data_IF_282414381986
#
_entry.id   IF_282414381986
#
_cell.length_a   1.000
_cell.length_b   1.000
_cell.length_c   1.000
_cell.angle_alpha   90.00
_cell.angle_beta   90.00
_cell.angle_gamma   90.00
#
_symmetry.space_group_name_H-M   'P 1'
#
loop_
_entity.id
_entity.type
_entity.pdbx_description
1 polymer ?
#
# COMPACT_ATOMS: atom_id res chain seq x y z
N UNK A 1 11.91 15.82 23.73
CA UNK A 1 12.52 16.62 22.21
C UNK A 1 11.86 16.47 21.18
N UNK A 2 11.53 16.97 19.95
CA UNK A 2 11.24 16.34 18.66
C UNK A 2 12.13 16.01 17.78
N UNK A 3 11.71 14.90 17.16
CA UNK A 3 12.67 14.02 16.22
C UNK A 3 12.58 14.31 14.72
N UNK A 4 13.02 14.39 14.16
CA UNK A 4 12.97 14.77 12.81
C UNK A 4 12.92 13.26 11.73
N UNK A 5 12.31 12.68 11.44
CA UNK A 5 12.07 11.71 10.60
C UNK A 5 12.00 11.39 9.25
N UNK A 6 12.93 10.68 8.80
CA UNK A 6 12.58 11.09 7.64
C UNK A 6 11.46 9.55 7.15
N UNK A 7 10.50 10.06 5.96
CA UNK A 7 9.97 8.35 5.53
C UNK A 7 10.16 8.41 3.90
N UNK A 8 10.87 7.47 3.40
CA UNK A 8 11.07 7.26 1.82
C UNK A 8 10.78 5.90 1.36
N UNK A 9 10.30 6.33 -0.18
CA UNK A 9 9.83 5.45 -0.77
C UNK A 9 10.64 5.32 -2.04
N UNK A 10 11.79 4.69 -2.46
CA UNK A 10 12.29 4.81 -3.92
C UNK A 10 11.51 3.52 -4.29
N UNK A 11 11.34 3.96 -5.69
CA UNK A 11 10.67 3.42 -6.56
C UNK A 11 12.06 3.43 -7.76
N UNK A 12 11.81 2.06 -9.16
CA UNK A 12 12.71 2.46 -9.94
C UNK A 12 13.01 3.74 -10.55
N UNK A 13 11.78 4.30 -10.85
CA UNK A 13 12.42 6.39 -11.44
C UNK A 13 11.78 7.30 -10.58
N UNK A 14 11.44 6.98 -9.14
CA UNK A 14 11.21 8.04 -8.06
C UNK A 14 11.38 7.35 -7.19
N UNK A 15 11.61 8.66 -6.39
CA UNK A 15 12.00 8.95 -4.77
C UNK A 15 10.99 9.50 -4.17
N UNK A 16 10.15 8.81 -3.61
CA UNK A 16 8.76 9.90 -2.44
C UNK A 16 9.86 9.91 -1.76
N UNK A 17 9.24 11.29 -0.49
CA UNK A 17 9.74 11.27 0.93
C UNK A 17 8.87 11.88 1.72
N UNK A 18 8.95 12.11 3.10
CA UNK A 18 8.55 13.22 3.45
C UNK A 18 9.03 13.02 4.70
N UNK A 19 9.08 14.24 5.75
CA UNK A 19 10.49 14.77 6.54
C UNK A 19 8.89 15.09 7.92
N UNK A 20 8.95 14.20 8.69
CA UNK A 20 7.55 14.47 10.15
C UNK A 20 9.10 14.85 11.12
N UNK A 21 8.14 15.59 12.04
CA UNK A 21 8.73 15.83 13.28
C UNK A 21 7.63 14.91 14.49
N UNK A 22 8.63 14.19 14.90
CA UNK A 22 7.83 13.13 15.63
C UNK A 22 7.86 13.32 17.37
N UNK A 23 7.23 13.21 18.64
CA UNK A 23 6.29 12.30 17.95
C UNK A 23 4.76 13.07 17.78
N UNK A 24 5.00 14.69 17.74
CA UNK A 24 3.51 15.35 17.42
C UNK A 24 3.31 15.00 16.19
N UNK A 25 3.71 13.94 15.25
CA UNK A 25 2.88 13.47 13.72
C UNK A 25 3.09 15.00 12.89
N UNK A 26 3.67 16.07 13.27
CA UNK A 26 3.82 17.04 12.49
C UNK A 26 4.48 16.97 10.99
N UNK A 27 4.28 17.18 9.14
CA UNK A 27 4.30 17.38 8.48
C UNK A 27 5.26 18.18 8.26
N UNK A 28 6.85 18.64 8.01
CA UNK A 28 7.32 19.78 7.78
C UNK A 28 7.49 19.67 6.40
N UNK A 29 8.13 18.76 5.60
CA UNK A 29 8.37 18.69 4.15
C UNK A 29 7.80 17.53 3.83
N UNK A 30 7.16 17.36 2.33
CA UNK A 30 7.17 16.53 1.65
C UNK A 30 7.32 16.67 0.16
N UNK A 31 7.79 15.69 -0.39
CA UNK A 31 8.35 15.91 -2.14
C UNK A 31 8.30 14.49 -2.62
N UNK A 32 8.81 14.24 -3.71
CA UNK A 32 9.33 13.38 -4.72
C UNK A 32 10.18 14.07 -6.07
N UNK A 33 10.93 12.85 -6.25
CA UNK A 33 11.37 12.75 -7.48
C UNK A 33 10.76 12.29 -8.19
N UNK A 34 10.51 12.40 -9.48
CA UNK A 34 10.30 11.65 -10.81
C UNK A 34 11.31 11.43 -12.19
N UNK A 35 11.18 10.83 -12.77
CA UNK A 35 11.91 10.26 -13.74
C UNK A 35 13.46 10.32 -13.42
N UNK A 36 13.91 9.87 -12.39
CA UNK A 36 15.27 9.27 -12.18
C UNK A 36 15.78 8.60 -13.24
N UNK A 37 16.65 8.90 -13.76
CA UNK A 37 18.09 8.18 -14.94
C UNK A 37 17.64 8.24 -16.06
N UNK A 38 16.37 9.39 -16.50
CA UNK A 38 16.08 10.23 -18.21
C UNK A 38 16.92 11.45 -17.76
N UNK A 39 16.27 12.06 -18.99
CA UNK A 39 17.20 13.03 -19.69
C UNK A 39 16.53 14.17 -18.76
N UNK A 40 15.19 14.22 -18.79
CA UNK A 40 15.06 15.27 -17.81
C UNK A 40 14.13 14.56 -16.89
N UNK A 41 14.05 15.02 -15.49
CA UNK A 41 13.86 14.76 -14.28
C UNK A 41 12.72 15.88 -13.52
N UNK A 42 11.72 15.18 -12.30
CA UNK A 42 11.45 16.84 -11.93
C UNK A 42 11.18 16.49 -10.39
N UNK A 43 11.68 17.39 -9.54
CA UNK A 43 11.44 17.77 -8.29
C UNK A 43 10.37 18.45 -8.13
N UNK A 44 9.37 17.93 -7.13
CA UNK A 44 8.43 18.53 -6.65
C UNK A 44 8.85 18.46 -5.30
N UNK A 45 8.15 19.51 -4.34
CA UNK A 45 8.66 19.63 -2.95
C UNK A 45 7.42 20.77 -2.52
N UNK A 46 7.01 20.20 -1.06
CA UNK A 46 5.82 21.33 -0.58
C UNK A 46 6.63 21.91 0.95
N UNK A 47 6.55 22.31 1.48
CA UNK A 47 7.29 22.98 2.71
C UNK A 47 6.19 24.30 3.02
N UNK A 48 6.06 24.75 4.67
CA UNK A 48 5.52 25.62 4.88
C UNK A 48 4.47 26.46 3.82
N UNK A 49 3.24 25.02 3.49
CA UNK A 49 2.39 26.01 2.49
C UNK A 49 2.68 25.94 1.15
N UNK A 50 3.92 26.23 0.88
CA UNK A 50 4.56 26.75 -0.85
C UNK A 50 4.69 25.12 -1.61
N UNK A 51 4.51 25.40 -2.76
CA UNK A 51 4.66 24.26 -3.74
C UNK A 51 6.13 24.68 -4.22
N UNK A 52 7.04 23.90 -4.80
CA UNK A 52 8.13 24.19 -5.80
C UNK A 52 7.97 23.21 -6.36
N UNK A 53 8.37 23.55 -8.29
CA UNK A 53 8.49 22.03 -8.94
C UNK A 53 9.62 22.79 -9.83
N UNK A 54 10.58 22.03 -9.99
CA UNK A 54 11.80 21.73 -10.78
C UNK A 54 12.70 21.09 -11.83
N UNK A 55 12.59 21.39 -13.36
CA UNK A 55 12.92 20.35 -14.05
C UNK A 55 14.55 20.16 -14.05
N UNK A 56 14.77 19.16 -13.63
CA UNK A 56 16.86 18.90 -13.90
C UNK A 56 16.85 17.71 -14.06
N UNK A 57 18.08 17.44 -14.54
CA UNK A 57 19.06 16.28 -15.12
C UNK A 57 18.99 15.66 -13.27
N UNK A 58 18.23 14.21 -13.32
CA UNK A 58 18.41 13.33 -11.82
C UNK A 58 19.12 11.85 -12.62
N UNK A 59 20.59 11.66 -12.54
CA UNK A 59 21.41 10.76 -13.40
C UNK A 59 20.70 9.74 -12.17
N UNK A 60 20.96 9.66 -11.10
CA UNK A 60 20.58 8.63 -9.87
C UNK A 60 19.72 8.82 -8.37
N UNK A 61 19.32 7.96 -7.94
CA UNK A 61 19.14 8.10 -6.57
C UNK A 61 19.77 8.75 -5.83
N UNK A 62 21.69 8.25 -5.53
CA UNK A 62 22.37 8.93 -4.61
C UNK A 62 22.00 10.68 -4.83
N UNK A 63 21.99 11.31 -6.34
CA UNK A 63 21.81 12.63 -6.83
C UNK A 63 20.87 12.83 -6.28
N UNK A 64 19.33 12.50 -5.84
CA UNK A 64 18.08 13.02 -6.00
C UNK A 64 17.88 12.78 -4.30
N UNK A 65 19.00 12.09 -3.29
CA UNK A 65 19.56 12.49 -1.81
C UNK A 65 20.30 13.28 -1.53
N UNK A 66 21.42 13.56 -2.16
CA UNK A 66 22.41 14.53 -2.18
C UNK A 66 21.74 15.93 -2.60
N UNK A 67 20.82 16.34 -3.75
CA UNK A 67 20.11 17.22 -4.06
C UNK A 67 18.84 18.13 -3.08
N UNK A 68 18.34 16.61 -2.20
CA UNK A 68 17.47 16.62 -1.39
C UNK A 68 18.06 17.20 0.17
N UNK A 69 19.15 16.48 0.14
CA UNK A 69 19.64 17.24 1.68
C UNK A 69 20.05 18.64 1.56
N UNK A 70 20.91 18.96 0.45
CA UNK A 70 21.31 20.68 -0.02
C UNK A 70 19.98 21.13 0.10
N UNK A 71 19.07 20.99 -0.25
CA UNK A 71 17.86 21.90 -0.53
C UNK A 71 17.24 22.41 0.71
N UNK A 72 17.06 21.34 1.71
CA UNK A 72 16.87 21.88 2.63
C UNK A 72 17.72 22.61 3.39
N UNK A 73 18.71 22.42 3.22
CA UNK A 73 20.14 23.32 4.03
C UNK A 73 19.97 24.76 3.52
N UNK A 74 20.03 25.11 2.00
CA UNK A 74 19.61 25.85 1.48
C UNK A 74 18.75 26.84 1.77
N UNK A 75 17.41 26.05 1.86
CA UNK A 75 16.27 26.74 2.29
C UNK A 75 16.10 27.01 3.99
N UNK A 76 16.99 26.59 4.76
CA UNK A 76 16.64 26.71 6.04
C UNK A 76 15.73 25.92 6.98
N UNK A 77 15.26 24.70 5.41
CA UNK A 77 14.15 23.56 6.39
C UNK A 77 14.88 22.81 7.90
N UNK A 78 16.31 22.91 7.59
CA UNK A 78 16.94 22.29 8.78
C UNK A 78 18.42 23.50 8.73
N UNK A 79 18.78 23.31 10.15
CA UNK A 79 20.13 23.73 10.52
C UNK A 79 21.38 23.20 10.05
N UNK A 80 21.21 21.80 10.35
CA UNK A 80 22.55 21.18 9.84
C UNK A 80 21.79 19.50 9.44
N UNK A 81 22.44 18.53 9.19
CA UNK A 81 22.44 17.16 8.75
C UNK A 81 22.04 16.43 9.75
N UNK A 82 22.73 16.64 10.99
CA UNK A 82 22.36 16.68 12.77
C UNK A 82 21.07 16.16 12.73
N UNK A 83 20.23 17.20 12.53
CA UNK A 83 18.86 17.05 13.01
C UNK A 83 18.21 16.37 12.36
N UNK A 84 18.59 15.34 11.45
CA UNK A 84 17.39 14.33 10.60
C UNK A 84 18.10 13.37 11.78
N UNK A 85 16.82 13.09 12.68
CA UNK A 85 17.33 12.13 13.78
C UNK A 85 17.36 10.54 13.56
N UNK A 86 16.46 9.91 12.04
CA UNK A 86 15.97 8.76 11.83
C UNK A 86 15.23 8.93 10.48
N UNK A 87 15.58 7.67 9.64
CA UNK A 87 15.46 7.43 8.16
C UNK A 87 14.58 5.85 8.35
N UNK A 88 13.18 5.56 8.02
CA UNK A 88 12.65 5.02 7.63
C UNK A 88 12.22 4.88 6.20
N UNK A 89 12.79 3.71 5.84
CA UNK A 89 12.61 3.20 4.53
C UNK A 89 11.10 2.17 4.24
N UNK A 90 10.53 2.55 3.37
CA UNK A 90 9.78 1.46 2.91
C UNK A 90 10.62 0.33 2.10
N UNK A 91 10.42 -0.75 2.23
CA UNK A 91 10.92 -2.32 1.44
C UNK A 91 9.61 -2.80 0.96
N UNK A 92 9.43 -3.18 -0.12
CA UNK A 92 8.67 -4.05 -0.62
C UNK A 92 8.05 -5.46 -0.19
N UNK A 93 9.14 -6.51 0.27
CA UNK A 93 9.30 -7.53 0.75
C UNK A 93 10.24 -8.20 1.73
N UNK A 94 9.79 -8.74 2.21
CA UNK A 94 10.35 -8.89 3.88
C UNK A 94 10.54 -10.28 4.19
N UNK A 95 9.84 -11.38 3.35
CA UNK A 95 10.08 -12.81 2.81
C UNK A 95 9.44 -13.07 4.28
N UNK A 96 9.60 -14.55 4.97
CA UNK A 96 9.47 -14.93 6.15
C UNK A 96 10.52 -14.59 7.59
N UNK A 97 11.29 -13.75 6.97
CA UNK A 97 12.75 -13.82 7.88
C UNK A 97 11.96 -11.64 8.57
N UNK A 98 11.08 -11.24 8.48
CA UNK A 98 10.39 -10.11 8.71
C UNK A 98 9.14 -9.48 9.42
N UNK A 99 8.64 -10.45 10.59
CA UNK A 99 7.70 -10.27 11.09
C UNK A 99 7.29 -8.78 11.74
N UNK A 100 7.95 -7.41 11.96
CA UNK A 100 8.30 -6.49 11.83
C UNK A 100 8.90 -5.38 11.30
N UNK A 101 8.86 -4.23 11.49
CA UNK A 101 9.89 -2.96 11.07
C UNK A 101 11.50 -3.65 11.26
N UNK A 102 12.42 -3.44 11.06
CA UNK A 102 13.99 -4.03 11.20
C UNK A 102 15.10 -2.71 11.15
N UNK A 103 15.64 -2.32 12.42
CA UNK A 103 16.96 -1.59 11.91
C UNK A 103 17.91 -2.63 11.25
N UNK A 104 18.69 -1.40 10.39
CA UNK A 104 19.21 -1.54 9.13
C UNK A 104 20.55 -1.58 9.74
N UNK A 105 21.12 -2.59 9.86
CA UNK A 105 22.43 -3.37 9.20
C UNK A 105 22.94 -4.34 8.40
N UNK A 106 24.11 -4.96 7.89
CA UNK A 106 24.72 -5.47 7.34
C UNK A 106 24.08 -6.70 6.99
N UNK A 107 23.43 -7.29 7.66
CA UNK A 107 22.08 -8.67 7.62
C UNK A 107 21.19 -8.40 7.45
N UNK A 108 20.49 -7.38 8.09
CA UNK A 108 19.15 -6.65 7.01
C UNK A 108 19.35 -6.79 5.56
N UNK A 109 20.42 -5.91 5.01
CA UNK A 109 20.56 -5.85 3.97
C UNK A 109 21.20 -6.54 2.98
N UNK A 110 21.69 -7.74 3.81
CA UNK A 110 21.85 -9.24 3.17
C UNK A 110 20.63 -9.70 2.76
N UNK A 111 19.84 -10.09 3.47
CA UNK A 111 18.30 -10.89 3.61
C UNK A 111 17.61 -9.76 2.54
N UNK A 112 17.71 -8.60 2.54
CA UNK A 112 16.73 -8.35 1.41
C UNK A 112 17.29 -8.44 0.01
N UNK A 113 18.34 -7.79 -0.10
CA UNK A 113 19.25 -8.47 -2.03
C UNK A 113 18.67 -9.87 -1.82
N UNK A 114 18.90 -11.23 -1.01
CA UNK A 114 18.77 -12.40 -1.23
C UNK A 114 16.67 -12.52 -1.81
N UNK A 115 16.30 -12.17 -0.89
CA UNK A 115 14.71 -11.67 -1.22
C UNK A 115 14.01 -11.04 -2.39
N UNK A 116 15.56 -10.51 -2.95
CA UNK A 116 15.15 -9.78 -4.38
C UNK A 116 14.08 -10.50 -5.46
N UNK A 117 14.90 -12.01 -5.50
CA UNK A 117 13.84 -12.88 -6.54
C UNK A 117 12.48 -12.83 -6.35
N UNK A 118 12.06 -12.60 -5.24
CA UNK A 118 10.31 -11.98 -4.75
C UNK A 118 9.78 -11.12 -5.46
N UNK A 119 10.99 -9.97 -5.48
CA UNK A 119 10.04 -8.73 -5.26
C UNK A 119 11.42 -7.80 -6.78
N UNK A 120 11.82 -8.64 -7.49
CA UNK A 120 13.01 -8.28 -8.48
C UNK A 120 12.77 -6.69 -9.02
N UNK A 121 11.38 -6.44 -8.80
CA UNK A 121 11.41 -4.88 -9.39
C UNK A 121 10.96 -3.71 -8.41
N UNK A 122 11.49 -4.37 -7.18
CA UNK A 122 11.17 -2.81 -5.96
C UNK A 122 12.25 -3.62 -5.11
N UNK A 123 12.66 -4.72 -4.20
CA UNK A 123 13.49 -5.05 -2.79
C UNK A 123 15.24 -4.30 -3.77
N UNK A 124 15.72 -4.62 -5.10
CA UNK A 124 17.02 -4.21 -5.28
C UNK A 124 16.78 -2.63 -5.53
N UNK A 125 15.89 -1.92 -5.87
CA UNK A 125 15.72 -0.34 -6.25
C UNK A 125 15.44 0.15 -4.18
N UNK A 126 15.36 -0.56 -3.52
CA UNK A 126 14.89 -0.05 -1.86
C UNK A 126 16.34 0.18 -2.20
N UNK A 127 17.22 -1.27 -1.88
CA UNK A 127 18.48 -1.16 -1.43
C UNK A 127 19.32 -0.08 -1.91
N UNK A 128 18.76 0.35 -2.98
CA UNK A 128 19.87 1.48 -3.61
C UNK A 128 19.46 3.05 -3.05
N UNK A 129 18.14 2.99 -2.37
CA UNK A 129 17.82 4.39 -2.00
C UNK A 129 18.03 4.06 -0.31
N UNK A 130 18.28 2.95 0.29
CA UNK A 130 18.78 2.91 1.76
C UNK A 130 20.14 3.26 1.67
N UNK A 131 20.87 2.51 0.85
CA UNK A 131 22.49 2.99 0.33
C UNK A 131 23.29 4.42 0.58
N UNK A 132 21.75 5.41 -0.45
CA UNK A 132 22.14 6.45 -0.87
C UNK A 132 21.93 7.26 0.59
N UNK A 133 20.93 6.86 0.97
CA UNK A 133 20.95 7.56 2.58
C UNK A 133 22.05 7.36 3.68
N UNK A 134 22.31 5.87 3.84
CA UNK A 134 23.55 5.78 4.56
C UNK A 134 24.57 5.99 4.36
N UNK A 135 25.14 6.57 2.69
CA UNK A 135 26.39 7.44 2.33
C UNK A 135 26.23 9.02 2.36
N UNK A 136 24.90 9.13 2.38
CA UNK A 136 24.53 10.81 3.28
C UNK A 136 24.62 11.19 4.05
N UNK A 137 23.97 10.04 5.38
CA UNK A 137 23.70 10.63 6.08
C UNK A 137 24.41 8.97 7.39
N UNK A 138 25.39 9.20 7.27
CA UNK A 138 26.33 7.82 7.99
C UNK A 138 25.98 7.35 9.20
N UNK A 139 25.75 8.05 10.32
CA UNK A 139 25.67 8.54 11.70
C UNK A 139 23.60 8.28 12.07
N UNK A 140 23.12 8.79 11.14
CA UNK A 140 21.53 8.50 11.42
C UNK A 140 21.06 7.45 11.25
N UNK A 141 20.73 6.63 12.08
CA UNK A 141 20.03 5.22 12.31
C UNK A 141 19.21 5.15 11.11
N UNK A 142 18.76 3.60 10.50
CA UNK A 142 18.02 3.87 9.64
C UNK A 142 16.82 2.53 9.74
N UNK A 143 15.79 2.45 9.45
CA UNK A 143 15.15 1.13 9.61
C UNK A 143 14.04 1.11 8.41
N UNK A 144 14.12 -0.39 7.91
CA UNK A 144 13.32 -0.89 7.12
C UNK A 144 11.82 -1.47 7.54
N UNK A 145 11.06 -0.78 6.58
CA UNK A 145 9.66 -0.89 7.35
C UNK A 145 8.59 -2.02 5.83
N UNK A 146 8.55 -2.83 6.27
CA UNK A 146 8.16 -4.11 5.32
C UNK A 146 7.06 -4.23 4.68
N UNK A 147 6.34 -3.98 3.55
CA UNK A 147 4.86 -4.46 3.33
C UNK A 147 4.25 -5.63 3.86
N UNK A 148 5.30 -6.91 3.59
CA UNK A 148 4.83 -7.98 4.05
C UNK A 148 4.42 -8.06 5.31
N UNK A 149 5.24 -7.32 6.13
CA UNK A 149 5.53 -7.78 7.89
C UNK A 149 4.21 -7.85 8.49
N UNK A 150 3.50 -7.49 8.31
CA UNK A 150 1.79 -6.97 8.83
C UNK A 150 1.33 -8.21 9.07
N UNK A 151 1.07 -9.12 7.59
CA UNK A 151 0.80 -10.20 7.58
C UNK A 151 1.42 -11.40 7.53
N UNK A 152 2.91 -11.38 8.69
CA UNK A 152 3.56 -12.72 8.72
C UNK A 152 2.15 -13.54 10.25
N UNK A 153 1.27 -12.77 10.58
CA UNK A 153 0.51 -13.27 11.39
C UNK A 153 -0.56 -14.06 10.87
N UNK A 154 -0.75 -14.12 9.62
CA UNK A 154 -1.28 -15.61 8.78
C UNK A 154 -1.01 -16.99 9.70
N UNK A 155 -1.86 -17.69 9.42
CA UNK A 155 -1.69 -19.30 9.98
C UNK A 155 -1.66 -19.92 8.86
N UNK A 156 -0.93 -21.01 8.99
CA UNK A 156 -0.91 -22.09 7.83
C UNK A 156 -2.10 -22.17 6.99
N UNK A 157 -3.13 -22.40 7.64
CA UNK A 157 -4.31 -22.53 6.56
C UNK A 157 -4.61 -21.07 5.83
N UNK A 158 -4.24 -20.06 6.49
CA UNK A 158 -4.43 -18.64 5.26
C UNK A 158 -2.89 -18.59 3.95
N UNK A 159 -1.87 -19.08 4.41
CA UNK A 159 -0.49 -18.61 3.58
C UNK A 159 -0.08 -19.55 2.46
N UNK A 160 -0.60 -20.66 3.09
CA UNK A 160 -0.56 -21.80 2.33
C UNK A 160 -0.99 -22.01 1.11
N UNK A 161 -0.45 -22.61 -0.20
CA UNK A 161 -1.31 -22.68 -1.28
C UNK A 161 -1.76 -24.44 -1.44
N UNK A 162 -2.96 -24.99 -2.10
CA UNK A 162 -2.44 -26.44 -1.83
C UNK A 162 -1.59 -27.38 -3.25
N UNK A 163 -0.62 -26.92 -2.97
CA UNK A 163 0.50 -27.46 -3.66
C UNK A 163 1.41 -27.91 -2.71
N UNK A 164 2.48 -29.15 -3.34
CA UNK A 164 2.99 -30.06 -2.57
C UNK A 164 4.02 -28.60 -1.69
N UNK A 165 4.56 -29.57 -0.90
CA UNK A 165 4.97 -28.71 0.45
C UNK A 165 6.31 -28.69 -0.46
N UNK A 166 7.28 -29.02 -1.26
CA UNK A 166 8.28 -29.09 -1.70
C UNK A 166 8.71 -27.61 -2.44
N UNK A 167 7.45 -26.73 -2.41
CA UNK A 167 7.51 -26.01 -3.25
C UNK A 167 7.35 -24.73 -2.29
N UNK A 168 6.94 -24.71 -1.23
CA UNK A 168 7.30 -24.58 -0.27
C UNK A 168 8.26 -24.13 0.62
N UNK A 169 8.97 -25.37 0.84
CA UNK A 169 10.25 -25.34 1.20
C UNK A 169 11.64 -24.84 0.31
N UNK A 170 11.03 -25.34 -0.88
CA UNK A 170 11.69 -25.20 -1.69
C UNK A 170 12.25 -23.35 -2.17
N UNK A 171 10.89 -23.20 -2.29
CA UNK A 171 11.07 -21.27 -3.21
C UNK A 171 10.30 -20.56 -2.40
N UNK A 172 10.11 -20.70 -1.07
CA UNK A 172 8.55 -19.98 -0.08
C UNK A 172 7.72 -19.91 -0.97
N UNK A 173 6.45 -20.65 -1.55
CA UNK A 173 5.45 -19.99 -2.53
C UNK A 173 4.69 -19.92 -0.97
N UNK A 174 4.00 -19.26 -0.97
CA UNK A 174 3.40 -19.00 0.20
C UNK A 174 2.65 -17.76 -0.46
N UNK A 175 1.58 -17.15 0.72
CA UNK A 175 0.81 -15.76 0.73
C UNK A 175 1.94 -14.84 1.53
N UNK A 176 2.45 -13.99 1.03
CA UNK A 176 2.83 -12.89 1.66
C UNK A 176 2.00 -11.44 2.12
N UNK A 177 0.90 -11.48 1.35
CA UNK A 177 0.41 -9.93 0.99
C UNK A 177 1.19 -8.97 1.21
N UNK A 178 0.21 -7.92 0.91
CA UNK A 178 1.60 -6.53 0.36
C UNK A 178 -0.09 -5.23 1.19
N UNK A 179 0.50 -3.84 0.97
CA UNK A 179 0.49 -3.11 1.72
C UNK A 179 -0.23 -2.73 3.13
N UNK A 180 0.79 -3.96 3.31
CA UNK A 180 0.89 -4.42 5.39
C UNK A 180 1.24 -3.07 5.70
N UNK A 181 1.38 -2.03 5.57
CA UNK A 181 2.39 -0.69 5.76
C UNK A 181 0.87 0.02 6.48
N UNK A 182 -0.08 0.56 5.07
CA UNK A 182 -1.75 0.63 5.10
C UNK A 182 -2.32 0.19 5.91
N UNK A 183 -2.53 -0.98 6.01
CA UNK A 183 -3.32 -2.21 6.82
C UNK A 183 -2.70 -2.18 8.23
N UNK A 184 -1.91 -1.73 8.63
CA UNK A 184 -1.29 -1.89 10.18
C UNK A 184 -1.85 -0.34 10.58
N UNK A 185 -1.81 1.22 9.58
CA UNK A 185 -1.55 1.87 9.78
C UNK A 185 -3.48 2.08 10.45
N UNK A 186 -4.14 1.74 9.29
CA UNK A 186 -5.79 1.83 9.14
C UNK A 186 -6.26 1.07 10.77
N UNK A 187 -5.84 -0.33 11.04
CA UNK A 187 -5.85 -1.31 12.05
C UNK A 187 -5.95 0.10 13.83
N UNK A 188 -4.48 0.42 13.49
CA UNK A 188 -4.59 1.31 14.58
C UNK A 188 -5.24 2.53 14.82
N UNK A 189 -5.44 3.54 13.91
CA UNK A 189 -6.62 4.57 13.87
C UNK A 189 -7.52 3.91 14.12
N UNK A 190 -8.35 2.79 13.35
CA UNK A 190 -9.41 2.55 13.91
C UNK A 190 -9.57 2.21 15.43
N UNK A 191 -8.40 1.02 15.81
CA UNK A 191 -8.20 1.86 17.70
C UNK A 191 -8.92 2.56 18.20
N UNK A 192 -8.04 3.99 17.93
CA UNK A 192 -7.54 4.97 18.47
C UNK A 192 -9.15 5.48 18.24
N UNK A 193 -10.42 5.71 17.89
CA UNK A 193 -11.41 6.10 17.06
C UNK A 193 -12.12 5.55 18.02
N UNK A 194 -12.18 3.89 18.38
CA UNK A 194 -13.14 3.11 19.48
C UNK A 194 -12.92 3.67 20.68
N UNK A 195 -11.50 3.57 21.16
CA UNK A 195 -11.20 4.36 22.40
C UNK A 195 -11.73 5.52 22.91
N UNK A 196 -11.37 6.80 21.57
CA UNK A 196 -11.53 7.57 22.17
C UNK A 196 -13.29 7.96 22.30
N UNK A 197 -13.51 7.02 21.28
CA UNK A 197 -15.46 6.75 22.16
C UNK A 197 -15.78 6.44 23.33
N UNK A 198 -14.85 5.85 24.29
CA UNK A 198 -15.05 4.87 25.00
C UNK A 198 -15.62 3.71 24.48
N UNK A 199 -15.15 2.77 23.44
CA UNK A 199 -16.03 1.59 23.47
C UNK A 199 -14.67 0.91 23.37
N UNK A 200 -15.03 -0.27 23.88
CA UNK A 200 -13.66 -1.80 23.89
C UNK A 200 -12.90 -1.80 22.38
N UNK A 201 -12.03 -1.76 21.80
CA UNK A 201 -11.23 -1.85 21.12
C UNK A 201 -10.15 -3.14 20.81
N UNK A 202 -10.08 -3.71 22.12
CA UNK A 202 -9.25 -4.94 21.86
C UNK A 202 -9.33 -6.28 21.19
N UNK A 203 -10.93 -6.38 20.63
CA UNK A 203 -11.04 -7.20 19.94
C UNK A 203 -11.99 -6.99 18.99
N UNK A 204 -11.38 -5.64 17.99
CA UNK A 204 -12.18 -5.60 16.65
C UNK A 204 -11.75 -6.48 15.88
N UNK A 205 -12.90 -6.60 14.87
CA UNK A 205 -12.84 -7.79 13.83
C UNK A 205 -13.22 -6.26 12.42
N UNK A 206 -11.99 -6.46 12.08
CA UNK A 206 -11.98 -5.05 10.63
C UNK A 206 -11.73 -5.62 9.25
N UNK A 207 -12.26 -5.31 8.02
CA UNK A 207 -11.87 -5.24 7.25
C UNK A 207 -11.30 -4.17 6.22
N UNK A 208 -10.88 -3.81 6.19
CA UNK A 208 -9.73 -2.85 5.65
C UNK A 208 -9.72 -3.10 3.94
N UNK A 209 -10.42 -2.22 3.14
CA UNK A 209 -10.48 -1.93 1.58
C UNK A 209 -9.27 -0.87 1.26
N UNK A 210 -8.14 -1.45 1.18
CA UNK A 210 -7.13 -0.88 0.45
C UNK A 210 -7.64 -0.79 -0.68
N UNK A 211 -8.19 0.58 -1.71
CA UNK A 211 -8.49 1.06 -3.00
C UNK A 211 -7.68 1.80 -3.56
N UNK A 212 -7.11 1.83 -4.20
CA UNK A 212 -5.88 2.69 -5.60
C UNK A 212 -6.06 1.40 -6.85
N UNK A 213 -5.02 2.59 -7.34
CA UNK A 213 -4.72 1.99 -9.04
C UNK A 213 -3.96 0.12 -8.39
N UNK A 214 -3.33 -0.18 -7.27
CA UNK A 214 -3.57 -1.31 -6.95
C UNK A 214 -4.15 -1.19 -5.67
N UNK A 215 -4.75 -2.77 -5.38
CA UNK A 215 -6.23 -2.64 -4.49
C UNK A 215 -5.81 -3.92 -3.94
N UNK A 216 -5.76 -3.95 -2.15
CA UNK A 216 -6.09 -5.00 -1.43
C UNK A 216 -7.32 -5.03 -0.36
N UNK A 217 -7.69 -5.86 -0.04
CA UNK A 217 -8.52 -6.30 1.28
C UNK A 217 -7.75 -6.70 2.43
N UNK A 218 -8.01 -6.54 3.61
CA UNK A 218 -6.93 -7.19 4.78
C UNK A 218 -8.27 -7.68 5.29
N UNK A 219 -8.56 -8.84 6.50
CA UNK A 219 -9.16 -9.15 7.51
C UNK A 219 -8.38 -9.24 9.02
N UNK A 220 -8.87 -8.17 9.40
CA UNK A 220 -7.80 -7.90 10.67
C UNK A 220 -8.62 -8.22 11.88
N UNK A 221 -8.01 -8.50 12.46
CA UNK A 221 -8.47 -9.21 14.48
C UNK A 221 -7.47 -9.06 15.07
N UNK A 222 -8.31 -8.77 16.27
CA UNK A 222 -6.79 -8.02 17.17
C UNK A 222 -6.12 -7.24 17.05
N UNK A 223 -5.61 -6.55 15.83
CA UNK A 223 -4.91 -5.75 15.01
C UNK A 223 -3.83 -6.48 14.75
N UNK A 224 -3.95 -7.67 14.44
CA UNK A 224 -3.38 -9.11 13.12
C UNK A 224 -4.35 -9.16 12.11
N UNK A 225 -3.48 -9.08 11.50
CA UNK A 225 -4.03 -9.55 10.08
C UNK A 225 -4.22 -11.20 9.43
N UNK A 226 -5.26 -11.51 9.59
CA UNK A 226 -6.13 -12.80 9.32
C UNK A 226 -5.98 -13.62 8.68
N UNK A 227 -6.54 -12.52 7.50
CA UNK A 227 -6.18 -12.84 5.54
C UNK A 227 -5.94 -11.58 5.12
N UNK A 228 -5.57 -11.77 3.28
CA UNK A 228 -5.58 -10.68 2.52
C UNK A 228 -5.78 -10.96 1.75
N UNK A 229 -5.89 -10.29 0.88
CA UNK A 229 -6.31 -10.62 -1.12
C UNK A 229 -5.06 -10.72 -1.62
N UNK A 230 -3.84 -10.21 -1.99
CA UNK A 230 -2.75 -10.69 -2.16
C UNK A 230 -1.99 -11.31 -1.43
N UNK A 231 -1.33 -12.50 -2.77
CA UNK A 231 -0.90 -13.46 -2.63
C UNK A 231 0.50 -13.40 -1.96
N UNK A 232 1.02 -14.39 -3.19
CA UNK A 232 2.34 -14.36 -3.37
C UNK A 232 3.16 -13.12 -3.68
N UNK A 233 2.53 -12.41 -4.86
CA UNK A 233 2.71 -11.44 -5.49
C UNK A 233 1.30 -10.48 -5.34
N UNK A 234 2.10 -9.19 -5.64
CA UNK A 234 0.94 -7.98 -5.67
C UNK A 234 -0.20 -8.09 -6.90
N UNK A 235 0.24 -9.57 -7.69
CA UNK A 235 -1.07 -9.47 -9.06
C UNK A 235 -2.36 -10.07 -8.44
N UNK A 236 -2.19 -10.94 -7.17
CA UNK A 236 -3.24 -12.03 -6.96
C UNK A 236 -4.62 -10.85 -6.06
N UNK A 237 -5.27 -11.48 -5.94
CA UNK A 237 -6.60 -11.04 -5.06
C UNK A 237 -7.44 -10.36 -6.27
N UNK A 238 -7.67 -9.00 -6.01
CA UNK A 238 -8.71 -7.97 -6.49
C UNK A 238 -8.42 -7.70 -7.84
N UNK A 239 -9.18 -7.94 -8.90
CA UNK A 239 -9.01 -7.07 -10.25
C UNK A 239 -8.56 -5.53 -9.93
N UNK A 240 -7.39 -5.31 -10.59
CA UNK A 240 -7.05 -3.47 -10.26
C UNK A 240 -7.30 -2.68 -11.79
N UNK A 241 -6.40 -1.91 -11.23
CA UNK A 241 -6.38 -1.06 -12.48
C UNK A 241 -5.51 -1.70 -13.89
N UNK A 242 -4.64 -1.76 -13.91
CA UNK A 242 -4.23 -2.95 -14.72
C UNK A 242 -3.71 -4.27 -14.98
N UNK A 243 -3.89 -4.59 -13.26
CA UNK A 243 -3.86 -6.16 -12.99
C UNK A 243 -4.68 -7.37 -13.33
N UNK A 244 -4.94 -8.37 -13.11
CA UNK A 244 -6.20 -9.04 -13.70
C UNK A 244 -6.60 -9.40 -12.40
N UNK A 245 -5.94 -9.37 -11.25
CA UNK A 245 -6.74 -10.67 -10.00
C UNK A 245 -6.24 -11.87 -10.06
N UNK A 246 -7.27 -12.47 -9.37
CA UNK A 246 -7.30 -13.93 -9.49
C UNK A 246 -8.31 -14.37 -10.78
N UNK A 247 -7.34 -15.51 -11.88
CA UNK A 247 -8.15 -15.84 -12.40
C UNK A 247 -7.78 -17.26 -12.40
N UNK A 248 -8.38 -17.90 -13.19
CA UNK A 248 -8.44 -19.69 -13.55
C UNK A 248 -6.53 -19.76 -13.68
N UNK A 249 -5.98 -20.77 -12.89
CA UNK A 249 -4.66 -20.94 -13.15
C UNK A 249 -4.23 -21.78 -14.49
N UNK A 250 -5.37 -22.39 -14.92
CA UNK A 250 -5.13 -23.76 -16.48
C UNK A 250 -5.49 -21.90 -17.89
N UNK A 251 -5.72 -20.57 -17.37
CA UNK A 251 -5.30 -19.93 -18.19
C UNK A 251 -4.36 -19.46 -18.86
N UNK A 252 -3.18 -20.07 -17.69
CA UNK A 252 -1.55 -19.36 -17.92
C UNK A 252 -0.99 -20.38 -19.05
N UNK A 253 -1.20 -22.00 -18.88
CA UNK A 253 -0.72 -22.42 -20.16
C UNK A 253 -1.19 -22.53 -21.20
N UNK A 254 -2.44 -22.08 -20.83
CA UNK A 254 -3.54 -22.50 -22.59
C UNK A 254 -2.86 -20.77 -23.10
N UNK A 255 -2.57 -19.56 -22.76
CA UNK A 255 -2.16 -18.79 -23.57
C UNK A 255 -0.57 -18.71 -23.61
N UNK A 256 0.09 -19.52 -22.76
CA UNK A 256 1.65 -19.60 -23.52
C UNK A 256 1.65 -20.17 -24.40
N UNK A 257 0.61 -21.55 -24.58
CA UNK A 257 0.85 -22.21 -26.07
C UNK A 257 0.23 -21.66 -27.51
N UNK A 258 -1.35 -21.15 -26.91
CA UNK A 258 -2.00 -20.56 -28.13
C UNK A 258 -1.40 -19.33 -28.62
N UNK A 259 -0.87 -18.43 -27.88
CA UNK A 259 0.00 -16.89 -28.58
C UNK A 259 0.93 -16.99 -28.51
N UNK A 260 2.06 -18.34 -28.35
CA UNK A 260 3.27 -18.45 -28.21
C UNK A 260 3.57 -17.51 -26.93
N UNK A 261 3.58 -16.80 -26.18
CA UNK A 261 4.01 -15.71 -25.42
C UNK A 261 5.39 -16.43 -24.47
N UNK A 262 6.43 -16.08 -24.32
CA UNK A 262 7.34 -15.96 -22.62
C UNK A 262 6.42 -15.71 -21.61
N UNK A 263 6.89 -16.43 -20.44
CA UNK A 263 6.84 -16.00 -19.16
C UNK A 263 6.69 -14.70 -18.97
N UNK A 264 8.09 -14.03 -19.53
CA UNK A 264 7.83 -12.58 -19.05
C UNK A 264 6.69 -11.50 -19.79
N UNK A 265 6.21 -12.52 -21.49
CA UNK A 265 4.89 -11.34 -21.97
C UNK A 265 3.71 -12.02 -21.24
N UNK A 266 4.19 -12.89 -20.71
CA UNK A 266 2.79 -13.46 -19.84
C UNK A 266 2.07 -12.33 -18.50
N UNK A 267 3.69 -12.26 -17.96
CA UNK A 267 3.22 -11.72 -16.75
C UNK A 267 3.17 -9.79 -17.44
N UNK A 268 3.59 -9.62 -17.86
CA UNK A 268 3.00 -8.41 -18.55
C UNK A 268 1.63 -8.54 -18.84
N UNK A 269 1.37 -9.11 -19.75
CA UNK A 269 -0.57 -9.06 -19.77
C UNK A 269 -1.22 -8.79 -18.51
N UNK A 270 -0.71 -9.91 -17.72
CA UNK A 270 -1.50 -10.24 -16.08
C UNK A 270 -1.12 -9.04 -15.54
N UNK A 271 0.23 -8.49 -15.37
CA UNK A 271 -0.12 -6.69 -14.93
C UNK A 271 -0.10 -5.54 -15.35
N UNK A 272 0.02 -5.19 -16.49
CA UNK A 272 0.09 -4.14 -17.39
C UNK A 272 -1.22 -3.74 -18.45
N UNK A 273 -1.49 -5.21 -18.56
CA UNK A 273 -2.53 -4.90 -20.02
C UNK A 273 -3.90 -5.81 -19.27
N UNK A 274 -4.49 -6.18 -18.15
CA UNK A 274 -5.65 -7.14 -17.82
C UNK A 274 -6.36 -5.30 -16.90
N UNK A 275 -7.60 -5.95 -16.13
CA UNK A 275 -7.93 -5.53 -14.60
C UNK A 275 -9.16 -4.35 -15.65
N UNK A 276 -9.02 -2.84 -15.04
CA UNK A 276 -10.28 -2.30 -15.58
C UNK A 276 -9.89 -1.48 -17.08
N UNK A 277 -8.76 -1.56 -16.86
CA UNK A 277 -7.65 -1.16 -18.55
C UNK A 277 -8.49 -2.37 -19.66
N UNK A 278 -8.24 -3.25 -19.35
CA UNK A 278 -8.54 -4.58 -20.44
C UNK A 278 -9.88 -4.72 -20.60
N UNK A 279 -11.00 -4.50 -19.54
CA UNK A 279 -12.32 -4.48 -19.89
C UNK A 279 -13.06 -3.09 -20.51
N UNK A 280 -12.77 -2.41 -19.94
CA UNK A 280 -13.17 -1.12 -20.35
C UNK A 280 -13.00 -0.50 -21.85
N UNK A 281 -11.72 -1.30 -21.86
CA UNK A 281 -10.98 -0.98 -23.09
C UNK A 281 -10.42 0.31 -23.44
N UNK A 282 -10.58 1.20 -22.89
CA UNK A 282 -10.52 2.84 -22.26
C UNK A 282 -9.01 3.42 -21.46
N UNK A 283 -9.01 2.93 -20.13
CA UNK A 283 -8.23 3.53 -18.80
C UNK A 283 -8.16 2.43 -17.46
N UNK A 284 -6.89 2.49 -17.38
CA UNK A 284 -6.46 2.00 -15.66
C UNK A 284 -6.45 2.87 -14.99
N UNK A 285 -7.10 3.78 -15.12
CA UNK A 285 -7.71 5.12 -13.93
C UNK A 285 -9.13 5.27 -14.02
N UNK A 286 -9.56 4.41 -12.67
CA UNK A 286 -11.16 4.31 -12.38
C UNK A 286 -12.29 6.07 -12.75
N UNK A 287 -11.62 6.76 -12.32
CA UNK A 287 -12.40 8.52 -12.97
C UNK A 287 -12.54 8.07 -14.44
N UNK A 288 -11.91 7.70 -15.43
CA UNK A 288 -12.08 7.64 -16.79
C UNK A 288 -12.96 7.06 -17.06
N UNK A 289 -13.19 6.09 -16.48
CA UNK A 289 -14.36 5.01 -16.74
C UNK A 289 -15.23 4.97 -16.16
N UNK A 290 -15.58 5.47 -15.09
CA UNK A 290 -16.90 6.33 -14.08
C UNK A 290 -17.52 7.06 -15.00
N UNK A 291 -16.69 8.07 -16.11
CA UNK A 291 -17.08 9.18 -16.60
C UNK A 291 -17.78 8.37 -17.99
N UNK A 292 -17.41 7.69 -18.45
CA UNK A 292 -17.75 6.68 -19.66
C UNK A 292 -18.68 5.89 -19.24
N UNK A 293 -19.25 5.50 -18.13
CA UNK A 293 -20.08 5.08 -18.14
C UNK A 293 -21.75 5.78 -17.82
N UNK A 294 -21.18 7.23 -16.99
CA UNK A 294 -22.13 8.17 -16.99
C UNK A 294 -22.26 8.53 -18.13
N UNK A 295 -22.06 8.27 -18.99
CA UNK A 295 -22.24 8.27 -20.96
C UNK A 295 -22.62 7.30 -21.62
N UNK A 296 -23.23 6.16 -20.89
CA UNK A 296 -23.46 4.92 -21.47
C UNK A 296 -22.25 3.77 -22.21
N UNK A 297 -21.54 4.07 -21.33
CA UNK A 297 -20.11 3.34 -21.99
C UNK A 297 -20.64 1.44 -21.54
N UNK A 298 -21.05 0.57 -22.37
CA UNK A 298 -21.39 -1.18 -21.98
C UNK A 298 -20.09 -1.35 -21.05
N UNK A 299 -18.89 -1.70 -21.97
CA UNK A 299 -17.57 -1.49 -21.61
C UNK A 299 -17.34 -1.35 -20.16
N UNK A 300 -17.45 -0.21 -20.23
CA UNK A 300 -17.12 0.65 -18.99
C UNK A 300 -17.96 0.37 -17.67
N UNK A 301 -19.22 -0.06 -18.08
CA UNK A 301 -20.18 -0.44 -17.34
C UNK A 301 -19.79 -1.83 -16.27
N UNK A 302 -19.39 -3.02 -17.34
CA UNK A 302 -19.22 -4.19 -17.22
C UNK A 302 -17.35 -3.98 -16.44
N UNK A 303 -16.57 -3.17 -17.00
CA UNK A 303 -15.63 -3.35 -15.64
C UNK A 303 -15.76 -2.89 -14.55
N UNK A 304 -16.47 -1.73 -14.57
CA UNK A 304 -16.72 -1.16 -12.94
C UNK A 304 -17.86 -2.53 -12.48
N UNK A 305 -19.02 -2.96 -12.83
CA UNK A 305 -19.60 -3.90 -12.22
C UNK A 305 -18.53 -5.51 -11.83
N UNK A 306 -17.83 -5.31 -12.64
CA UNK A 306 -16.24 -6.45 -12.14
C UNK A 306 -15.81 -6.13 -11.04
N UNK A 307 -15.24 -4.95 -11.28
CA UNK A 307 -14.36 -4.81 -10.01
C UNK A 307 -15.37 -4.30 -8.46
N UNK A 308 -16.55 -3.83 -9.07
CA UNK A 308 -17.47 -4.00 -7.51
C UNK A 308 -17.67 -4.85 -7.18
N UNK A 309 -18.11 -6.29 -7.96
CA UNK A 309 -18.08 -7.73 -7.44
C UNK A 309 -17.42 -8.24 -6.59
N UNK A 310 -15.65 -8.16 -7.31
CA UNK A 310 -14.71 -8.75 -6.63
C UNK A 310 -14.35 -8.60 -4.99
N UNK A 311 -14.66 -6.91 -4.77
CA UNK A 311 -14.70 -6.35 -3.58
C UNK A 311 -15.45 -6.90 -2.68
N UNK A 312 -17.02 -7.17 -3.28
CA UNK A 312 -17.97 -6.79 -2.04
C UNK A 312 -17.99 -8.61 -2.05
N UNK A 313 -17.21 -9.71 -2.79
CA UNK A 313 -17.15 -11.05 -2.71
C UNK A 313 -16.10 -11.35 -1.37
N UNK A 314 -14.60 -10.45 -1.93
CA UNK A 314 -13.87 -10.59 -1.06
C UNK A 314 -14.48 -10.20 0.50
N UNK A 315 -15.04 -8.90 0.45
CA UNK A 315 -15.43 -8.61 1.79
C UNK A 315 -16.37 -9.94 2.59
N UNK A 316 -17.25 -10.27 1.96
CA UNK A 316 -18.16 -11.45 2.30
C UNK A 316 -17.65 -12.71 2.78
N UNK A 317 -16.41 -12.77 1.90
CA UNK A 317 -15.52 -14.25 2.65
C UNK A 317 -15.00 -14.01 4.02
N UNK A 318 -14.49 -12.57 3.90
CA UNK A 318 -13.53 -12.48 4.93
C UNK A 318 -14.19 -11.63 6.04
N UNK A 319 -15.90 -11.91 6.02
CA UNK A 319 -16.84 -11.53 7.16
C UNK A 319 -16.37 -13.30 7.87
N UNK A 320 -16.72 -14.15 7.50
CA UNK A 320 -16.82 -15.55 7.68
C UNK A 320 -15.62 -15.59 8.28
N UNK A 321 -14.41 -15.42 7.93
CA UNK A 321 -12.83 -15.63 8.46
C UNK A 321 -12.49 -14.91 10.43
N UNK A 322 -13.67 -13.51 9.95
CA UNK A 322 -13.74 -12.89 11.35
C UNK A 322 -14.83 -13.37 12.11
N UNK A 323 -15.79 -14.03 11.75
CA UNK A 323 -16.70 -14.83 12.49
C UNK A 323 -17.33 -13.45 12.78
N UNK A 324 -17.63 -12.48 12.31
CA UNK A 324 -18.54 -11.50 12.43
C UNK A 324 -17.71 -10.14 11.62
N UNK A 325 -17.86 -8.31 11.60
CA UNK A 325 -17.94 -7.68 11.32
C UNK A 325 -17.59 -6.37 12.64
N UNK A 326 -16.86 -5.63 13.43
CA UNK A 326 -17.07 -4.49 13.70
C UNK A 326 -17.08 -3.23 12.94
N UNK A 327 -16.16 -3.26 12.16
CA UNK A 327 -15.40 -2.02 10.97
C UNK A 327 -14.95 -2.65 9.95
N UNK A 328 -15.91 -2.06 8.45
CA UNK A 328 -15.60 -2.08 7.01
C UNK A 328 -14.99 -0.78 6.98
N UNK A 329 -13.91 -0.48 6.36
CA UNK A 329 -12.67 0.37 6.30
C UNK A 329 -12.72 0.73 4.77
N UNK A 330 -12.49 1.98 4.01
CA UNK A 330 -12.51 2.24 2.72
C UNK A 330 -11.35 3.43 2.95
N UNK A 331 -10.43 3.08 1.85
CA UNK A 331 -8.95 3.47 2.43
C UNK A 331 -8.29 3.43 0.84
N UNK A 332 -7.31 4.79 0.59
CA UNK A 332 -6.79 4.91 -0.42
C UNK A 332 -7.44 5.52 -1.75
N UNK A 333 -6.45 5.93 -2.65
CA UNK A 333 -7.41 6.84 -3.81
C UNK A 333 -8.79 7.03 -4.41
N UNK A 334 -9.01 5.30 -4.38
CA UNK A 334 -10.48 4.96 -5.07
C UNK A 334 -11.05 4.46 -3.56
N UNK A 335 -10.79 4.10 -2.50
CA UNK A 335 -11.51 3.96 -1.10
C UNK A 335 -11.85 5.52 -0.48
N UNK A 336 -11.29 6.60 -0.67
CA UNK A 336 -11.42 7.83 -0.05
C UNK A 336 -12.38 8.40 -0.80
N UNK A 337 -12.24 8.36 -2.28
CA UNK A 337 -12.69 9.21 -2.94
C UNK A 337 -13.92 9.08 -3.74
N UNK A 338 -14.27 7.60 -4.09
CA UNK A 338 -15.14 7.05 -5.02
C UNK A 338 -16.42 7.12 -4.08
N UNK A 339 -17.37 8.12 -3.82
CA UNK A 339 -18.52 7.52 -3.30
C UNK A 339 -20.09 6.54 -3.91
N UNK A 340 -19.48 6.52 -5.38
CA UNK A 340 -20.21 5.65 -6.39
C UNK A 340 -19.69 4.03 -6.11
N UNK A 341 -18.12 4.02 -5.96
CA UNK A 341 -17.73 2.90 -5.63
C UNK A 341 -18.39 1.93 -4.04
N UNK A 342 -18.13 2.71 -3.59
CA UNK A 342 -18.28 2.44 -2.37
C UNK A 342 -19.62 2.30 -1.71
N UNK A 343 -20.88 2.76 -2.49
CA UNK A 343 -22.23 2.79 -2.81
C UNK A 343 -22.29 1.55 -3.39
N UNK A 344 -21.65 1.07 -4.13
CA UNK A 344 -22.36 -0.01 -5.15
C UNK A 344 -21.77 -1.18 -4.27
N UNK A 345 -20.61 -0.96 -4.06
CA UNK A 345 -20.25 -2.67 -3.24
C UNK A 345 -20.78 -2.90 -1.63
N UNK A 346 -20.94 -1.71 -0.92
CA UNK A 346 -22.02 -2.02 0.23
C UNK A 346 -23.36 -2.22 -0.01
N UNK A 347 -24.16 -1.86 -1.40
CA UNK A 347 -25.14 -2.48 -1.69
C UNK A 347 -25.44 -3.66 -2.29
N UNK A 348 -24.07 -4.12 -2.29
CA UNK A 348 -24.27 -5.89 -2.82
C UNK A 348 -23.85 -6.46 -0.97
N UNK A 349 -23.87 -5.94 -0.60
CA UNK A 349 -23.69 -6.63 0.77
C UNK A 349 -24.53 -6.49 1.89
N UNK A 350 -25.88 -5.62 1.49
CA UNK A 350 -26.97 -5.48 2.25
C UNK A 350 -27.77 -6.24 2.78
N UNK A 351 -27.48 -7.87 2.19
CA UNK A 351 -27.51 -8.97 2.47
C UNK A 351 -26.68 -9.38 3.73
N UNK A 352 -25.65 -8.87 4.19
CA UNK A 352 -24.92 -9.31 5.50
C UNK A 352 -25.48 -8.39 6.27
N UNK A 353 -26.06 -7.43 6.09
CA UNK A 353 -26.74 -6.59 6.95
C UNK A 353 -25.79 -5.48 6.95
N UNK A 354 -25.14 -4.90 6.01
CA UNK A 354 -24.20 -3.66 5.84
C UNK A 354 -24.91 -2.65 5.08
N UNK A 355 -25.51 -1.44 5.31
CA UNK A 355 -25.76 -0.47 4.82
C UNK A 355 -25.50 1.04 5.17
N UNK A 356 -25.66 2.05 3.72
CA UNK A 356 -25.27 3.33 3.92
C UNK A 356 -25.92 4.40 4.48
N UNK A 357 -25.39 5.30 5.00
CA UNK A 357 -26.05 6.69 4.56
C UNK A 357 -25.65 7.58 3.57
N UNK A 358 -26.65 7.74 2.55
CA UNK A 358 -26.06 7.71 1.08
C UNK A 358 -25.56 9.43 1.27
N UNK A 359 -26.25 10.18 2.02
CA UNK A 359 -25.44 11.95 2.22
C UNK A 359 -24.24 11.84 2.98
N UNK A 360 -23.75 10.87 3.79
CA UNK A 360 -22.58 10.83 4.71
C UNK A 360 -21.79 10.52 3.59
N UNK A 361 -22.00 9.51 2.60
CA UNK A 361 -21.08 8.78 1.99
C UNK A 361 -20.50 10.25 0.96
N UNK A 362 -21.41 10.82 0.48
CA UNK A 362 -21.31 11.69 -0.71
C UNK A 362 -20.77 12.78 -0.14
N UNK A 363 -20.53 13.10 1.30
CA UNK A 363 -19.39 14.27 1.75
C UNK A 363 -18.50 13.85 2.30
N UNK A 364 -18.31 12.27 2.10
CA UNK A 364 -17.00 12.22 2.92
C UNK A 364 -17.01 11.77 3.98
N UNK A 365 -18.07 11.88 4.61
CA UNK A 365 -17.70 11.72 6.39
C UNK A 365 -16.74 10.42 6.64
N UNK A 366 -16.63 10.51 8.16
CA UNK A 366 -15.71 9.65 8.47
C UNK A 366 -16.47 8.29 8.69
N UNK A 367 -18.16 8.71 9.70
CA UNK A 367 -18.80 7.36 9.38
C UNK A 367 -20.19 7.59 8.44
N UNK A 368 -19.84 6.72 8.00
CA UNK A 368 -21.05 6.55 6.60
C UNK A 368 -21.75 5.38 6.33
N UNK A 369 -21.96 4.45 7.35
CA UNK A 369 -23.72 3.78 7.48
C UNK A 369 -24.82 4.53 8.33
N UNK A 370 -25.62 4.33 7.62
CA UNK A 370 -26.86 4.55 8.49
C UNK A 370 -27.22 3.32 9.94
N UNK A 371 -28.23 3.74 10.46
CA UNK A 371 -28.75 3.49 11.85
C UNK A 371 -29.29 1.88 11.40
N UNK A 372 -29.57 1.11 10.52
CA UNK A 372 -29.74 0.18 10.61
C UNK A 372 -28.57 -1.55 9.93
N UNK A 373 -27.29 -0.36 9.77
CA UNK A 373 -26.12 -1.14 9.48
C UNK A 373 -25.41 -1.71 10.67
N UNK A 374 -25.60 -3.19 10.66
CA UNK A 374 -24.90 -4.06 11.67
C UNK A 374 -23.07 -3.60 12.28
N UNK A 375 -22.69 -3.08 10.83
CA UNK A 375 -21.02 -2.49 11.43
C UNK A 375 -21.00 -1.29 11.15
N UNK A 376 -20.01 -0.62 11.71
CA UNK A 376 -19.58 0.70 11.59
C UNK A 376 -18.50 0.77 10.32
N UNK A 377 -19.28 1.81 9.33
CA UNK A 377 -18.56 2.09 7.83
C UNK A 377 -17.85 3.21 7.46
N UNK A 378 -16.74 3.26 8.05
CA UNK A 378 -15.42 4.16 7.82
C UNK A 378 -15.34 4.66 6.15
N UNK A 379 -14.88 5.93 5.62
CA UNK A 379 -13.99 6.58 5.03
C UNK A 379 -12.41 6.70 5.63
N UNK A 380 -11.28 6.20 5.81
CA UNK A 380 -10.11 6.73 7.04
C UNK A 380 -8.86 6.85 5.54
N UNK A 381 -8.43 8.17 5.66
CA UNK A 381 -7.13 7.90 4.35
C UNK A 381 -6.54 7.52 5.60
N UNK A 382 -5.47 6.36 4.21
CA UNK A 382 -4.25 5.94 4.60
C UNK A 382 -2.95 6.79 4.62
N UNK A 383 -2.35 7.10 5.63
CA UNK A 383 -0.88 7.87 5.97
C UNK A 383 0.76 6.53 5.84
N UNK A 384 1.05 5.76 4.85
CA UNK A 384 2.13 4.93 5.07
C UNK A 384 3.34 5.33 5.21
N UNK A 385 3.53 6.60 5.03
CA UNK A 385 5.08 7.29 5.28
C UNK A 385 4.84 7.73 6.92
N UNK A 386 3.25 8.52 7.38
CA UNK A 386 3.59 8.48 9.10
C UNK A 386 3.71 6.96 9.63
N UNK A 387 3.06 5.97 9.58
CA UNK A 387 3.27 4.79 9.51
C UNK A 387 4.81 4.19 9.38
N UNK A 388 5.22 4.43 8.51
CA UNK A 388 6.82 4.28 8.52
C UNK A 388 8.05 5.19 9.68
N UNK A 389 7.43 6.46 10.03
CA UNK A 389 8.16 7.52 10.90
C UNK A 389 7.80 7.15 12.09
N UNK A 390 6.68 6.51 12.66
CA UNK A 390 6.23 6.04 13.54
C UNK A 390 7.24 4.42 13.89
N UNK A 391 6.98 3.72 12.77
CA UNK A 391 8.35 2.42 13.29
C UNK A 391 9.62 2.84 13.41
N UNK A 392 9.99 3.95 13.09
CA UNK A 392 11.79 4.23 12.51
C UNK A 392 11.64 5.24 14.26
N UNK A 393 10.72 5.55 14.44
CA UNK A 393 11.08 6.09 15.93
C UNK A 393 10.73 5.19 17.18
N UNK A 394 9.95 4.30 17.06
CA UNK A 394 10.17 3.42 17.70
C UNK A 394 11.19 2.51 18.37
N UNK A 395 12.14 2.12 16.93
CA UNK A 395 13.05 1.47 16.61
C UNK A 395 14.29 2.18 17.20
N UNK A 396 14.51 3.15 16.52
CA UNK A 396 15.77 4.03 16.75
C UNK A 396 15.50 4.40 18.59
N UNK A 397 14.42 3.77 19.61
CA UNK A 397 14.84 4.38 21.08
C UNK A 397 15.30 5.40 21.67
N UNK A 398 14.79 6.65 21.04
CA UNK A 398 15.56 7.63 21.25
C UNK A 398 15.41 8.26 23.10
N UNK A 399 16.35 7.54 23.89
CA UNK A 399 16.30 8.60 25.43
C UNK A 399 16.74 9.55 24.84
#
# INVERSE_FOLDING_TARGET
>A
MSKKIFAINAGSSSLKFQLLSMPDENLLVKGIFEKIGLKEGIFKIEFEGQKEKELLAIPSHQFAVDYLLNFLLERKLIASLDEIDGVGHRVAHGGESFDDSALIDEQVLSIIEKLSFLAPSHNPVNLVGIRAFQKALPETGQVAVFDTAFHQSLSEAYYLYPLSWDYYHKYGLRKYGFHGTSHKYIAQKVKEIWEGQGEAAEHLKIINCHLGNGASICAIKNGQSVNTSMGFTPLAGLMMGSRSGDIDPMILPFLLEQEKLSAQQLSDVLNKESGLLAISQLSNDLRDVLEACDRGDEKASLAVNMFVNRIAQTIASYITDLDGLDALVFTAGIGENSAVIRSLVVQKLNCLGLSLNQAANEQGQLFIQNSQSQAKILILPTNEELMIAQDTMRLLEFK
#
